data_IF_405160975036
#
_entry.id   IF_405160975036
#
_cell.length_a   1.000
_cell.length_b   1.000
_cell.length_c   1.000
_cell.angle_alpha   90.00
_cell.angle_beta   90.00
_cell.angle_gamma   90.00
#
_symmetry.space_group_name_H-M   'P 1'
#
loop_
_entity.id
_entity.type
_entity.pdbx_description
1 polymer ?
#
# COMPACT_ATOMS: atom_id res chain seq x y z
N UNK A 1 -33.15 -18.65 -22.93
CA UNK A 1 -32.27 -18.25 -21.89
C UNK A 1 -30.93 -19.05 -21.52
N UNK A 2 -30.22 -19.28 -22.51
CA UNK A 2 -28.51 -18.00 -22.48
C UNK A 2 -27.92 -18.98 -21.54
N UNK A 3 -27.28 -20.01 -21.28
CA UNK A 3 -25.81 -19.52 -22.04
C UNK A 3 -24.82 -18.32 -21.61
N UNK A 4 -24.16 -18.55 -20.87
CA UNK A 4 -22.54 -17.83 -20.65
C UNK A 4 -21.78 -17.79 -19.29
N UNK A 5 -21.78 -19.37 -19.16
CA UNK A 5 -20.34 -19.36 -18.49
C UNK A 5 -19.15 -18.81 -18.92
N UNK A 6 -18.63 -17.60 -18.38
CA UNK A 6 -16.84 -16.80 -18.89
C UNK A 6 -16.48 -16.88 -17.94
N UNK A 7 -15.47 -17.80 -17.44
CA UNK A 7 -14.02 -17.73 -17.60
C UNK A 7 -13.02 -16.82 -16.73
N UNK A 8 -12.71 -16.66 -15.82
CA UNK A 8 -11.57 -16.37 -15.28
C UNK A 8 -10.41 -16.35 -16.01
N UNK A 9 -10.32 -14.45 -16.28
CA UNK A 9 -8.87 -14.28 -17.04
C UNK A 9 -8.62 -13.46 -16.21
N UNK A 10 -7.53 -13.23 -15.48
CA UNK A 10 -5.77 -13.19 -15.64
C UNK A 10 -5.76 -11.80 -15.56
N UNK A 11 -5.28 -11.46 -14.48
CA UNK A 11 -4.87 -9.48 -13.96
C UNK A 11 -3.41 -10.03 -14.64
N UNK A 12 -3.18 -9.27 -15.64
CA UNK A 12 -1.71 -9.26 -16.43
C UNK A 12 -1.52 -7.72 -16.27
N UNK A 13 -1.31 -7.38 -15.36
CA UNK A 13 -0.16 -6.25 -14.76
C UNK A 13 1.09 -6.53 -15.02
N UNK A 14 1.66 -6.31 -15.93
CA UNK A 14 3.31 -6.18 -15.92
C UNK A 14 3.67 -5.18 -15.27
N UNK A 15 4.31 -5.48 -13.76
CA UNK A 15 5.38 -4.99 -12.95
C UNK A 15 6.23 -4.30 -14.02
N UNK A 16 6.76 -3.34 -13.60
CA UNK A 16 8.38 -2.35 -14.35
C UNK A 16 9.19 -2.76 -13.81
N UNK A 17 10.36 -3.56 -14.45
CA UNK A 17 11.63 -3.85 -13.93
C UNK A 17 12.69 -2.67 -13.61
N UNK A 18 12.81 -2.81 -12.39
CA UNK A 18 13.85 -1.71 -12.05
C UNK A 18 15.29 -3.09 -11.36
N UNK A 19 16.28 -2.45 -11.93
CA UNK A 19 17.56 -3.26 -11.88
C UNK A 19 17.91 -3.46 -10.25
N UNK A 20 18.57 -4.13 -9.71
CA UNK A 20 19.68 -5.15 -8.83
C UNK A 20 19.00 -4.86 -7.58
N UNK A 21 17.58 -5.48 -7.26
CA UNK A 21 17.87 -5.79 -5.41
C UNK A 21 17.57 -7.61 -5.26
N UNK A 22 18.45 -7.60 -4.22
CA UNK A 22 18.86 -9.21 -4.26
C UNK A 22 17.44 -9.76 -4.11
N UNK A 23 17.66 -10.94 -4.54
CA UNK A 23 16.24 -12.11 -4.71
C UNK A 23 15.22 -12.30 -3.20
N UNK A 24 14.10 -11.82 -3.23
CA UNK A 24 13.03 -11.99 -2.29
C UNK A 24 12.22 -11.11 -1.72
N UNK A 25 13.00 -9.46 -0.97
CA UNK A 25 12.23 -9.11 0.06
C UNK A 25 11.93 -7.89 -0.81
N UNK A 26 10.61 -7.36 -0.75
CA UNK A 26 10.38 -5.94 -1.96
C UNK A 26 10.94 -4.95 -0.93
N UNK A 27 11.50 -3.86 -1.37
CA UNK A 27 12.27 -2.78 -0.62
C UNK A 27 11.25 -1.55 0.16
N UNK A 28 12.05 -2.00 1.47
CA UNK A 28 10.87 -1.16 2.48
C UNK A 28 10.63 0.29 2.19
N UNK A 29 9.89 0.88 2.11
CA UNK A 29 9.53 2.16 2.14
C UNK A 29 8.20 2.54 3.13
N UNK A 30 8.55 4.23 3.22
CA UNK A 30 7.69 4.46 3.97
C UNK A 30 6.71 6.09 3.25
N UNK A 31 5.70 6.16 3.71
CA UNK A 31 4.86 7.49 2.92
C UNK A 31 4.96 8.54 3.27
N UNK A 32 5.09 9.38 3.01
CA UNK A 32 5.26 10.91 3.87
C UNK A 32 4.36 12.18 3.03
N UNK A 33 3.91 12.75 3.98
CA UNK A 33 3.14 14.21 3.01
C UNK A 33 4.19 14.82 2.28
N UNK A 34 3.68 15.26 1.12
CA UNK A 34 4.45 15.84 0.37
C UNK A 34 4.35 17.22 0.97
N UNK A 35 3.70 17.70 1.77
CA UNK A 35 4.11 19.12 2.17
C UNK A 35 4.80 19.30 3.05
N UNK A 36 4.63 18.25 4.35
CA UNK A 36 5.34 18.80 5.67
C UNK A 36 6.97 17.68 6.28
N UNK A 37 6.96 16.75 4.99
CA UNK A 37 7.42 15.42 5.25
C UNK A 37 7.19 14.91 5.69
N UNK A 38 6.31 14.82 6.49
CA UNK A 38 5.94 13.87 8.12
C UNK A 38 5.11 12.54 7.42
N UNK A 39 5.75 11.84 8.05
CA UNK A 39 4.96 10.32 8.25
C UNK A 39 3.54 9.55 8.79
N UNK A 40 2.92 10.38 9.54
CA UNK A 40 1.95 10.07 10.15
C UNK A 40 0.85 10.52 9.26
N UNK A 41 0.47 10.29 8.60
CA UNK A 41 -0.60 10.22 6.97
C UNK A 41 -1.36 8.88 6.71
N UNK A 42 -2.99 8.85 6.55
CA UNK A 42 -3.82 7.88 6.08
C UNK A 42 -4.58 8.18 4.70
N UNK A 43 -4.86 7.08 4.48
CA UNK A 43 -5.37 7.30 2.79
C UNK A 43 -7.14 6.66 3.41
N UNK A 44 -7.99 7.49 2.68
CA UNK A 44 -9.10 6.64 2.29
C UNK A 44 -9.68 5.30 2.22
N UNK A 45 -10.23 4.42 2.40
CA UNK A 45 -10.33 2.72 1.89
C UNK A 45 -11.81 1.94 2.42
N UNK A 46 -12.03 1.38 1.83
CA UNK A 46 -13.54 0.28 1.75
C UNK A 46 -12.65 -0.46 2.57
N UNK A 47 -13.52 -0.80 4.15
CA UNK A 47 -13.69 -2.18 4.72
C UNK A 47 -15.42 -3.16 4.55
N UNK A 48 -15.39 -4.03 4.17
CA UNK A 48 -16.60 -4.63 3.94
C UNK A 48 -16.58 -6.21 5.32
N UNK A 49 -17.82 -5.96 5.72
CA UNK A 49 -18.04 -7.17 6.61
C UNK A 49 -17.95 -8.62 6.03
N UNK A 50 -17.12 -9.09 6.63
CA UNK A 50 -16.80 -10.93 5.71
C UNK A 50 -17.83 -11.70 7.07
N UNK A 51 -18.58 -12.27 6.47
CA UNK A 51 -19.65 -13.08 7.68
C UNK A 51 -19.17 -14.25 7.87
N UNK A 52 -17.81 -14.70 6.92
CA UNK A 52 -17.33 -15.75 7.42
C UNK A 52 -16.24 -16.18 8.47
N UNK A 53 -15.15 -14.79 8.29
CA UNK A 53 -14.56 -14.59 9.53
C UNK A 53 -14.92 -13.60 10.52
N UNK A 54 -15.67 -12.85 10.48
CA UNK A 54 -16.73 -12.01 11.04
C UNK A 54 -16.05 -10.77 11.59
N UNK A 55 -15.48 -10.29 10.32
CA UNK A 55 -14.68 -9.71 10.64
C UNK A 55 -14.84 -8.08 9.69
N UNK A 56 -14.22 -6.87 9.90
CA UNK A 56 -14.15 -5.76 8.73
C UNK A 56 -12.71 -6.44 7.59
N UNK A 57 -12.99 -6.29 6.70
CA UNK A 57 -11.79 -6.86 5.50
C UNK A 57 -11.72 -5.65 4.83
N UNK A 58 -10.52 -5.25 4.66
CA UNK A 58 -9.80 -3.95 3.85
C UNK A 58 -10.26 -4.46 2.66
N UNK A 59 -11.27 -3.72 1.77
CA UNK A 59 -11.30 -4.20 0.13
C UNK A 59 -10.62 -3.46 -0.88
N UNK A 60 -10.64 -1.92 -0.89
CA UNK A 60 -9.84 -1.23 -1.99
C UNK A 60 -9.65 0.00 -1.16
N UNK A 61 -8.31 0.32 -0.91
CA UNK A 61 -7.64 1.96 -0.59
C UNK A 61 -7.58 2.79 -2.30
N UNK A 62 -8.29 4.23 -1.77
CA UNK A 62 -8.64 4.92 -2.63
C UNK A 62 -7.50 6.53 -2.62
N UNK A 63 -7.41 7.46 -3.78
CA UNK A 63 -6.10 8.24 -3.48
C UNK A 63 -6.03 8.88 -2.63
N UNK A 64 -7.55 9.08 -1.87
CA UNK A 64 -7.56 10.35 -1.02
C UNK A 64 -6.76 10.16 -0.10
N UNK A 65 -5.65 11.31 0.12
CA UNK A 65 -5.11 10.68 1.68
C UNK A 65 -4.70 12.12 2.69
N UNK A 66 -4.75 11.98 3.98
CA UNK A 66 -4.82 13.35 4.74
C UNK A 66 -3.30 13.23 5.60
N UNK A 67 -2.81 13.92 5.97
CA UNK A 67 -1.87 14.01 7.23
C UNK A 67 -2.04 14.95 8.11
N UNK A 68 -1.96 13.93 9.21
CA UNK A 68 -2.24 14.39 10.72
C UNK A 68 -0.78 15.39 11.45
N UNK A 69 0.14 15.58 10.97
CA UNK A 69 0.66 16.60 10.81
C UNK A 69 0.31 17.64 10.80
N UNK A 70 0.52 17.92 9.71
CA UNK A 70 0.07 19.48 8.82
C UNK A 70 -2.07 19.75 9.05
N UNK A 71 -2.40 18.79 9.59
CA UNK A 71 -4.02 18.69 9.43
C UNK A 71 -4.13 19.40 8.38
N UNK A 72 -4.25 18.23 6.71
CA UNK A 72 -4.75 19.05 5.95
C UNK A 72 -4.63 17.59 4.58
N UNK A 73 -5.32 17.09 3.64
CA UNK A 73 -5.21 16.54 2.53
C UNK A 73 -4.12 16.92 1.94
N UNK A 74 -3.54 15.65 1.56
CA UNK A 74 -2.12 15.87 0.75
C UNK A 74 -1.84 14.62 -0.20
N UNK A 75 -1.28 14.46 -1.08
CA UNK A 75 -0.56 13.33 -1.81
C UNK A 75 0.35 12.78 -1.10
N UNK A 76 0.55 11.47 -1.36
CA UNK A 76 1.82 10.62 -0.75
C UNK A 76 3.08 10.50 -1.89
N UNK A 77 4.51 11.05 -0.80
CA UNK A 77 5.88 10.60 -1.35
C UNK A 77 5.98 9.04 -0.79
N UNK A 78 6.40 8.76 -1.73
CA UNK A 78 7.17 7.11 -1.45
C UNK A 78 8.52 7.19 -1.06
N UNK A 79 9.45 6.84 -0.34
CA UNK A 79 10.77 6.77 0.04
C UNK A 79 11.15 5.52 0.19
N UNK A 80 12.80 5.18 0.19
CA UNK A 80 13.36 3.82 0.62
C UNK A 80 13.59 4.01 2.17
N UNK A 81 13.07 3.36 2.82
CA UNK A 81 13.83 3.58 4.58
C UNK A 81 15.20 2.36 4.32
N UNK A 82 16.24 2.92 5.06
CA UNK A 82 17.01 1.73 5.23
C UNK A 82 17.00 0.05 5.66
N UNK A 83 17.81 -0.65 5.17
CA UNK A 83 17.39 -1.75 6.19
C UNK A 83 17.90 -1.82 7.54
N UNK A 84 17.30 -1.19 8.49
CA UNK A 84 18.27 -1.09 9.70
C UNK A 84 18.68 -2.03 9.96
N UNK A 85 20.46 -1.75 10.02
CA UNK A 85 21.20 -3.06 10.64
C UNK A 85 21.31 -3.12 12.25
N UNK A 86 21.01 -3.92 12.81
CA UNK A 86 20.67 -4.01 14.26
C UNK A 86 22.35 -3.67 14.30
N UNK A 87 22.25 -2.50 15.07
CA UNK A 87 23.75 -2.61 15.53
C UNK A 87 23.59 -3.36 17.22
N UNK A 88 24.32 -4.15 17.27
CA UNK A 88 24.63 -5.43 18.74
C UNK A 88 25.46 -4.75 19.38
N UNK A 89 24.55 -4.11 20.55
CA UNK A 89 25.22 -3.45 22.18
C UNK A 89 25.45 -5.06 22.79
N UNK A 90 26.63 -4.79 23.38
CA UNK A 90 27.82 -5.15 23.81
C UNK A 90 27.59 -5.78 25.43
#
# INVERSE_FOLDING_TARGET
MSEMERVAAETEQGSPILPDVADGEAPRVEHACERCGGIAVTRDAWAEWDVSSQAWVLSETFDFAFCHQCHRETRLVVRAVAAGGREGGG
#
